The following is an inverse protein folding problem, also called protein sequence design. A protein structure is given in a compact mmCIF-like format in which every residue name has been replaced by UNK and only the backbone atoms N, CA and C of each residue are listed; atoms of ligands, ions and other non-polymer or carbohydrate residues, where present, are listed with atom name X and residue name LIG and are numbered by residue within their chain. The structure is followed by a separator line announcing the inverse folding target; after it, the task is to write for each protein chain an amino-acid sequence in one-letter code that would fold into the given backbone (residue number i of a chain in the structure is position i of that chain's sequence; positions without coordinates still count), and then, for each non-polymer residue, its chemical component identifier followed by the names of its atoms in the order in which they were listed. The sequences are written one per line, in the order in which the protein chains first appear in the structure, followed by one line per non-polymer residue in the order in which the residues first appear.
data_IF_821311775576
#
_entry.id   IF_821311775576
#
_cell.length_a   1.000
_cell.length_b   1.000
_cell.length_c   1.000
_cell.angle_alpha   90.00
_cell.angle_beta   90.00
_cell.angle_gamma   90.00
#
_symmetry.space_group_name_H-M   'P 1'
#
loop_
_entity.id
_entity.type
_entity.pdbx_description
1 polymer ?
#
# COMPACT_ATOMS: atom_id res chain seq x y z
N UNK A 1 -35.17 74.28 49.26
CA UNK A 1 -35.44 74.93 47.90
C UNK A 1 -36.29 73.51 47.23
N UNK A 2 -37.70 73.75 47.17
CA UNK A 2 -38.55 74.37 45.87
C UNK A 2 -37.90 73.43 44.16
N UNK A 3 -38.58 72.61 43.65
CA UNK A 3 -39.67 72.51 43.33
C UNK A 3 -40.21 71.39 42.38
N UNK A 4 -41.02 70.65 42.25
CA UNK A 4 -41.57 70.41 40.75
C UNK A 4 -40.82 69.62 39.85
N UNK A 5 -41.63 68.12 39.35
CA UNK A 5 -42.81 67.59 39.35
C UNK A 5 -42.03 65.97 38.08
N UNK A 6 -43.24 65.06 38.09
CA UNK A 6 -44.53 64.96 38.16
C UNK A 6 -45.12 63.46 37.66
N UNK A 7 -46.02 62.60 38.30
CA UNK A 7 -46.70 62.07 38.01
C UNK A 7 -45.85 60.55 37.35
N UNK A 8 -46.25 59.17 38.18
CA UNK A 8 -46.97 58.08 37.72
C UNK A 8 -47.23 58.00 36.15
N UNK A 9 -47.09 56.56 36.02
CA UNK A 9 -47.96 56.35 35.46
C UNK A 9 -47.05 54.34 34.59
N UNK A 10 -47.85 53.64 35.07
CA UNK A 10 -47.48 52.16 34.79
C UNK A 10 -46.51 51.65 35.17
N UNK A 11 -46.27 50.91 36.20
CA UNK A 11 -46.24 49.49 36.08
C UNK A 11 -47.20 48.61 35.12
N UNK A 12 -46.30 47.84 34.12
CA UNK A 12 -46.93 46.29 33.51
C UNK A 12 -45.89 46.05 32.53
N UNK A 13 -45.59 44.55 32.74
CA UNK A 13 -44.91 43.63 31.61
C UNK A 13 -43.49 44.07 32.02
N UNK A 14 -42.93 43.08 33.13
CA UNK A 14 -42.41 42.02 33.22
C UNK A 14 -42.66 41.28 31.95
N UNK A 15 -41.67 41.18 30.97
CA UNK A 15 -41.94 39.66 30.13
C UNK A 15 -40.85 39.33 28.79
N UNK A 16 -40.29 38.79 28.56
CA UNK A 16 -39.83 38.80 27.71
C UNK A 16 -39.35 39.49 26.39
N UNK A 17 -38.22 40.22 26.42
CA UNK A 17 -36.77 40.04 25.41
C UNK A 17 -35.70 39.88 26.06
N UNK A 18 -35.76 38.99 26.02
CA UNK A 18 -34.10 38.70 25.92
C UNK A 18 -33.98 37.02 25.54
N UNK A 19 -34.25 36.61 24.26
CA UNK A 19 -34.31 35.10 23.53
C UNK A 19 -34.78 35.08 22.11
N UNK A 20 -33.60 36.05 21.04
CA UNK A 20 -33.69 36.00 19.64
C UNK A 20 -32.68 36.22 19.41
N UNK A 21 -31.49 36.21 19.50
CA UNK A 21 -29.87 35.83 18.88
C UNK A 21 -29.35 35.04 18.66
N UNK A 22 -30.22 33.82 18.82
CA UNK A 22 -29.28 32.02 18.83
C UNK A 22 -29.80 31.76 17.62
N UNK A 23 -30.22 31.99 16.30
CA UNK A 23 -30.06 31.01 14.93
C UNK A 23 -29.38 31.63 14.12
N UNK A 24 -28.04 31.65 14.43
CA UNK A 24 -27.16 31.80 12.94
C UNK A 24 -26.64 29.69 13.10
N UNK A 25 -27.07 29.41 11.87
CA UNK A 25 -26.80 27.83 12.19
C UNK A 25 -25.21 28.13 11.82
N UNK A 26 -24.62 27.55 12.84
CA UNK A 26 -23.21 27.17 12.83
C UNK A 26 -22.90 26.78 11.33
N UNK A 27 -22.11 27.29 10.06
CA UNK A 27 -21.65 26.94 8.82
C UNK A 27 -20.60 25.68 9.66
N UNK A 28 -21.04 24.62 9.66
CA UNK A 28 -20.62 23.09 9.94
C UNK A 28 -19.57 23.34 9.21
N UNK A 29 -18.10 23.59 9.27
CA UNK A 29 -17.23 23.43 8.64
C UNK A 29 -16.78 22.41 7.77
N UNK A 30 -16.99 21.94 6.34
CA UNK A 30 -16.90 20.82 5.64
C UNK A 30 -15.37 20.17 6.02
N UNK A 31 -14.99 19.78 7.28
CA UNK A 31 -13.43 18.87 6.72
C UNK A 31 -13.47 18.50 5.79
N UNK A 32 -12.80 18.89 4.79
CA UNK A 32 -12.44 18.14 3.48
C UNK A 32 -11.65 16.76 4.04
N UNK A 33 -11.92 15.50 3.64
CA UNK A 33 -11.46 14.18 3.65
C UNK A 33 -9.47 14.64 3.43
N UNK A 34 -8.90 14.28 4.38
CA UNK A 34 -7.37 14.71 4.47
C UNK A 34 -7.43 13.75 2.89
N UNK A 35 -6.32 14.44 2.48
CA UNK A 35 -6.31 13.18 0.68
C UNK A 35 -5.72 12.24 0.88
N UNK A 36 -5.12 11.62 1.63
CA UNK A 36 -4.36 10.75 2.07
C UNK A 36 -5.32 9.75 2.47
N UNK A 37 -6.40 9.97 3.37
CA UNK A 37 -7.80 9.01 3.72
C UNK A 37 -8.44 8.50 2.49
N UNK A 38 -8.56 9.82 1.54
CA UNK A 38 -8.98 9.67 0.18
C UNK A 38 -8.64 8.67 -0.58
N UNK A 39 -7.33 9.07 -0.65
CA UNK A 39 -6.05 7.65 -1.44
C UNK A 39 -6.28 6.04 -0.90
N UNK A 40 -6.33 6.09 0.18
CA UNK A 40 -6.80 5.07 1.44
C UNK A 40 -7.78 4.51 1.28
N UNK A 41 -8.62 4.86 1.16
CA UNK A 41 -10.36 4.48 0.69
C UNK A 41 -10.38 4.08 -0.87
N UNK A 42 -9.54 4.76 -1.34
CA UNK A 42 -9.77 4.37 -2.86
C UNK A 42 -8.83 3.12 -2.84
N UNK A 43 -7.61 2.36 -2.61
CA UNK A 43 -7.16 1.45 -2.69
C UNK A 43 -8.12 0.32 -1.64
N UNK A 44 -8.86 0.88 -0.78
CA UNK A 44 -9.24 -0.18 0.03
C UNK A 44 -10.21 -0.94 -0.55
N UNK A 45 -10.79 0.02 -1.84
CA UNK A 45 -12.38 -0.21 -2.43
C UNK A 45 -11.31 -1.07 -3.97
N UNK A 46 -10.46 -1.23 -4.42
CA UNK A 46 -9.66 -1.26 -4.93
C UNK A 46 -9.86 -3.13 -4.67
N UNK A 47 -8.75 -3.07 -3.34
CA UNK A 47 -8.98 -4.35 -2.78
C UNK A 47 -10.17 -5.23 -2.96
N UNK A 48 -11.00 -4.78 -2.20
CA UNK A 48 -12.62 -5.42 -2.23
C UNK A 48 -13.09 -5.44 -3.05
N UNK A 49 -12.72 -5.17 -4.51
CA UNK A 49 -13.14 -5.62 -5.56
C UNK A 49 -12.60 -6.65 -6.13
N UNK A 50 -11.02 -7.11 -6.41
CA UNK A 50 -10.59 -8.02 -6.78
C UNK A 50 -10.63 -9.11 -5.35
N UNK A 51 -11.39 -8.89 -4.37
CA UNK A 51 -11.29 -9.97 -3.45
C UNK A 51 -12.61 -10.71 -3.87
N UNK A 52 -13.45 -9.80 -4.15
CA UNK A 52 -15.06 -10.40 -4.60
C UNK A 52 -14.84 -10.71 -5.79
N UNK A 53 -14.08 -10.11 -6.61
CA UNK A 53 -13.71 -10.82 -8.55
C UNK A 53 -13.47 -13.10 -8.07
N UNK A 54 -12.51 -12.40 -7.04
CA UNK A 54 -11.67 -14.14 -6.96
C UNK A 54 -12.22 -14.51 -6.13
N UNK A 55 -12.99 -14.45 -5.15
CA UNK A 55 -13.49 -14.84 -4.21
C UNK A 55 -12.69 -15.42 -2.82
N UNK A 56 -12.03 -14.48 -2.74
CA UNK A 56 -10.42 -14.56 -2.02
C UNK A 56 -10.32 -13.45 -1.34
N UNK A 57 -9.28 -13.98 0.44
CA UNK A 57 -8.73 -12.52 0.96
C UNK A 57 -7.41 -12.51 0.39
N UNK A 58 -6.90 -11.86 -0.41
CA UNK A 58 -5.55 -11.97 -1.27
C UNK A 58 -4.70 -11.46 -0.54
N UNK A 59 -4.86 -10.55 0.92
CA UNK A 59 -3.65 -10.95 1.70
C UNK A 59 -3.38 -11.99 2.25
N UNK A 60 -4.05 -13.20 2.19
CA UNK A 60 -3.67 -14.59 2.88
C UNK A 60 -3.29 -15.09 1.89
N UNK A 61 -2.15 -15.56 1.32
CA UNK A 61 -1.24 -16.47 0.69
C UNK A 61 -2.05 -17.80 1.21
N UNK A 62 -2.38 -18.47 0.63
CA UNK A 62 -2.64 -19.83 1.23
C UNK A 62 -2.58 -20.82 -0.18
N UNK A 63 -2.20 -20.74 -0.88
CA UNK A 63 -2.29 -20.95 -2.12
C UNK A 63 -0.95 -22.46 -1.98
N UNK A 64 -1.14 -23.78 -2.08
CA UNK A 64 -0.47 -24.61 -2.13
C UNK A 64 0.63 -24.22 -3.48
N UNK A 65 2.30 -24.62 -3.26
CA UNK A 65 3.12 -24.10 -4.43
C UNK A 65 3.09 -25.14 -5.55
N UNK A 66 2.55 -26.45 -4.84
CA UNK A 66 2.30 -27.48 -6.73
C UNK A 66 0.94 -27.01 -7.08
N UNK A 67 0.22 -25.99 -6.90
CA UNK A 67 -1.22 -25.66 -7.67
C UNK A 67 -0.64 -24.60 -8.49
N UNK A 68 0.35 -23.69 -8.03
CA UNK A 68 1.25 -22.48 -8.70
C UNK A 68 1.70 -22.55 -9.79
N UNK A 69 2.88 -23.79 -9.35
CA UNK A 69 3.34 -24.36 -10.51
C UNK A 69 2.64 -24.99 -11.47
N UNK A 70 1.41 -25.98 -11.62
CA UNK A 70 0.60 -26.57 -12.26
C UNK A 70 -0.19 -25.27 -13.03
N UNK A 71 -0.53 -24.39 -12.16
CA UNK A 71 -1.43 -23.04 -13.08
C UNK A 71 0.11 -22.52 -14.21
N UNK A 72 1.64 -22.10 -14.13
CA UNK A 72 2.37 -21.77 -14.46
C UNK A 72 2.15 -22.66 -16.06
N UNK A 73 2.50 -24.22 -15.45
CA UNK A 73 2.56 -25.20 -16.62
C UNK A 73 1.55 -24.41 -17.32
N UNK A 74 0.11 -24.65 -17.26
CA UNK A 74 -0.83 -24.91 -18.01
C UNK A 74 -1.24 -23.31 -18.92
N UNK A 75 -0.58 -22.51 -18.23
CA UNK A 75 -0.42 -21.20 -18.97
C UNK A 75 0.84 -20.98 -19.60
N UNK A 76 2.11 -21.80 -19.89
CA UNK A 76 3.29 -22.02 -20.03
C UNK A 76 2.39 -22.10 -22.20
N UNK A 77 1.60 -23.46 -21.72
CA UNK A 77 1.37 -24.13 -22.99
C UNK A 77 0.13 -23.35 -23.65
N UNK A 78 -0.81 -22.53 -23.09
CA UNK A 78 -1.67 -21.66 -23.54
C UNK A 78 -1.42 -20.77 -24.06
N UNK A 79 -0.89 -19.56 -23.79
CA UNK A 79 0.11 -18.67 -24.34
C UNK A 79 1.13 -18.38 -24.55
N UNK A 80 2.16 -19.71 -24.22
CA UNK A 80 3.60 -20.12 -25.25
C UNK A 80 4.64 -19.09 -24.25
N UNK A 81 4.02 -18.38 -22.83
CA UNK A 81 5.29 -17.82 -21.87
C UNK A 81 5.22 -18.68 -20.88
N UNK A 82 6.59 -18.54 -20.72
CA UNK A 82 7.22 -19.13 -19.96
C UNK A 82 7.41 -18.55 -18.65
N UNK A 83 6.43 -18.36 -17.67
CA UNK A 83 6.60 -17.67 -16.87
C UNK A 83 6.71 -18.05 -14.78
N UNK A 84 7.38 -17.80 -14.58
CA UNK A 84 7.79 -17.55 -12.98
C UNK A 84 7.30 -16.82 -11.90
N UNK A 85 6.68 -17.31 -10.39
CA UNK A 85 6.49 -16.27 -9.75
C UNK A 85 7.84 -16.10 -8.32
N UNK A 86 8.38 -15.16 -8.42
CA UNK A 86 9.25 -14.80 -7.69
C UNK A 86 8.84 -14.08 -6.36
N UNK A 87 8.77 -14.18 -5.42
CA UNK A 87 8.66 -13.81 -3.82
C UNK A 87 10.01 -13.53 -3.17
N UNK A 88 10.09 -12.38 -3.13
CA UNK A 88 10.63 -11.30 -1.80
C UNK A 88 10.33 -10.95 -0.90
N UNK A 89 11.01 -11.89 0.19
CA UNK A 89 10.58 -11.85 1.57
C UNK A 89 11.33 -11.19 2.70
N UNK A 90 11.21 -9.98 3.00
CA UNK A 90 12.41 -9.80 3.70
C UNK A 90 11.57 -10.03 5.26
N UNK A 91 13.11 -10.87 6.33
CA UNK A 91 13.11 -10.81 7.20
C UNK A 91 13.85 -9.97 7.62
N UNK A 92 14.05 -9.84 9.33
CA UNK A 92 14.48 -8.75 10.34
C UNK A 92 16.02 -9.69 10.33
N UNK A 93 16.42 -11.05 10.31
CA UNK A 93 17.45 -11.66 9.87
C UNK A 93 18.11 -12.03 8.80
N UNK A 94 17.17 -12.04 7.41
CA UNK A 94 18.03 -12.02 6.11
C UNK A 94 16.58 -11.73 5.24
N UNK A 95 17.22 -11.90 4.43
CA UNK A 95 16.53 -11.75 2.95
C UNK A 95 15.89 -13.27 2.33
N UNK A 96 14.87 -13.58 2.50
CA UNK A 96 14.29 -15.09 1.53
C UNK A 96 13.38 -14.99 0.70
N UNK A 97 14.26 -15.71 -0.20
CA UNK A 97 13.37 -15.31 -1.72
C UNK A 97 13.10 -17.01 -2.05
N UNK A 98 12.16 -17.10 -2.90
CA UNK A 98 11.57 -18.43 -3.29
C UNK A 98 10.70 -17.52 -4.49
N UNK A 99 11.09 -18.94 -6.03
CA UNK A 99 11.04 -18.64 -6.89
C UNK A 99 10.44 -20.02 -6.85
N UNK A 100 8.95 -20.06 -7.68
CA UNK A 100 8.14 -20.90 -8.50
C UNK A 100 8.16 -20.93 -9.90
N UNK A 101 8.38 -22.09 -10.82
CA UNK A 101 8.44 -22.51 -11.45
C UNK A 101 7.38 -23.29 -12.65
N UNK A 102 6.92 -23.35 -13.40
CA UNK A 102 5.94 -24.33 -14.39
C UNK A 102 6.53 -25.74 -14.24
N UNK A 103 7.83 -26.06 -13.84
CA UNK A 103 8.00 -27.51 -13.91
C UNK A 103 8.95 -28.13 -12.49
N UNK A 104 8.52 -27.20 -11.45
CA UNK A 104 9.49 -27.48 -10.18
C UNK A 104 8.57 -27.38 -8.91
N UNK A 105 9.49 -28.15 -7.92
CA UNK A 105 9.21 -27.38 -6.55
C UNK A 105 9.78 -26.25 -6.79
N UNK A 106 9.23 -25.50 -5.09
CA UNK A 106 9.87 -24.35 -4.89
C UNK A 106 11.37 -24.23 -4.76
N UNK A 107 11.87 -23.36 -4.80
CA UNK A 107 13.49 -23.11 -5.29
C UNK A 107 13.72 -22.11 -3.76
N UNK A 108 14.35 -21.92 -2.97
CA UNK A 108 14.39 -21.23 -1.91
C UNK A 108 16.08 -20.77 -1.39
N UNK A 109 15.83 -19.43 -1.49
CA UNK A 109 17.22 -19.16 -1.06
C UNK A 109 17.21 -18.14 -0.06
N UNK A 110 18.18 -18.26 1.11
CA UNK A 110 18.05 -16.90 1.96
C UNK A 110 19.32 -16.57 2.41
N UNK A 111 19.43 -15.43 2.15
CA UNK A 111 20.82 -14.10 2.41
C UNK A 111 20.85 -13.53 3.60
N UNK A 112 21.86 -14.57 4.50
CA UNK A 112 22.11 -14.22 6.03
C UNK A 112 22.74 -12.79 5.90
N UNK A 113 23.23 -12.47 4.81
CA UNK A 113 23.75 -11.14 5.22
C UNK A 113 23.70 -10.23 4.89
N UNK A 114 22.06 -10.21 4.03
CA UNK A 114 21.04 -9.18 3.72
C UNK A 114 20.21 -8.94 4.66
N UNK A 115 20.12 -8.81 6.30
CA UNK A 115 19.00 -8.57 6.95
C UNK A 115 18.39 -7.45 6.46
N UNK A 116 16.95 -6.97 6.92
CA UNK A 116 15.92 -5.94 6.56
C UNK A 116 17.01 -4.59 6.98
N UNK A 117 17.31 -4.51 7.79
CA UNK A 117 18.32 -3.54 8.30
C UNK A 117 19.08 -2.81 6.94
N UNK A 118 19.78 -3.66 6.03
CA UNK A 118 21.00 -3.82 5.46
C UNK A 118 20.22 -3.51 4.51
N UNK A 119 19.02 -4.27 3.86
CA UNK A 119 18.64 -4.15 2.79
C UNK A 119 17.56 -2.55 2.62
N UNK A 120 16.99 -2.05 3.60
CA UNK A 120 15.96 -1.07 3.75
C UNK A 120 16.45 0.24 3.30
N UNK A 121 17.87 0.60 3.29
CA UNK A 121 18.42 1.62 2.89
C UNK A 121 18.72 1.72 1.40
N UNK A 122 19.00 0.75 0.89
CA UNK A 122 19.62 0.22 -0.53
C UNK A 122 18.31 0.53 -1.40
N UNK A 123 17.24 -0.28 -0.96
CA UNK A 123 15.07 -0.05 -1.56
C UNK A 123 15.03 1.68 -1.68
N UNK A 124 15.43 2.06 -0.25
CA UNK A 124 14.69 3.85 -0.36
C UNK A 124 15.93 4.86 -1.17
N UNK A 125 17.12 3.99 -1.26
CA UNK A 125 17.89 5.02 -2.51
C UNK A 125 17.79 4.42 -3.99
N UNK A 126 17.03 3.06 -4.28
CA UNK A 126 16.66 3.01 -5.69
C UNK A 126 15.65 3.58 -6.17
N UNK A 127 14.55 3.71 -4.83
CA UNK A 127 13.24 4.63 -5.25
C UNK A 127 13.53 6.25 -5.34
N UNK A 128 14.82 6.95 -4.56
CA UNK A 128 14.75 8.52 -4.77
C UNK A 128 15.55 8.43 -5.95
N UNK A 129 16.21 7.88 -6.42
CA UNK A 129 17.04 7.32 -7.63
C UNK A 129 16.16 7.15 -8.95
N UNK A 130 14.97 6.82 -8.57
CA UNK A 130 13.98 6.54 -9.72
C UNK A 130 13.34 8.30 -10.15
N UNK A 131 12.76 8.81 -8.92
CA UNK A 131 12.11 9.87 -8.71
C UNK A 131 13.10 11.23 -9.37
N UNK A 132 14.33 11.50 -8.45
CA UNK A 132 15.21 12.62 -8.71
C UNK A 132 15.85 12.78 -9.96
N UNK A 133 15.96 11.53 -10.99
CA UNK A 133 16.86 11.65 -11.94
C UNK A 133 18.75 11.71 -12.14
N UNK A 134 19.11 11.19 -10.60
CA UNK A 134 20.58 11.84 -10.47
C UNK A 134 21.24 11.35 -11.64
N UNK A 135 22.81 11.34 -11.42
CA UNK A 135 23.77 11.01 -12.11
C UNK A 135 24.35 9.33 -12.09
N UNK A 136 23.98 9.00 -10.80
CA UNK A 136 24.22 7.88 -10.64
C UNK A 136 23.13 6.69 -9.62
N UNK A 137 22.15 6.24 -10.83
CA UNK A 137 21.16 5.12 -10.61
C UNK A 137 21.55 4.18 -10.57
N UNK A 138 22.71 3.55 -11.04
CA UNK A 138 22.72 2.41 -11.56
C UNK A 138 23.81 2.03 -10.12
N UNK A 139 23.88 2.15 -9.30
CA UNK A 139 24.69 2.12 -7.57
C UNK A 139 23.59 1.16 -7.23
N UNK A 140 22.41 1.67 -6.69
CA UNK A 140 21.31 1.02 -6.02
C UNK A 140 20.77 -0.60 -7.00
N UNK A 141 20.09 0.01 -7.83
CA UNK A 141 19.20 -0.55 -9.00
C UNK A 141 20.75 -2.27 -9.12
N UNK A 142 21.92 -1.74 -9.37
CA UNK A 142 22.88 -3.17 -9.34
C UNK A 142 23.11 -3.87 -7.93
N UNK A 143 22.81 -3.77 -7.29
CA UNK A 143 22.94 -4.25 -5.81
C UNK A 143 21.50 -5.08 -5.70
N UNK A 144 20.57 -4.58 -6.05
CA UNK A 144 19.15 -4.82 -5.62
C UNK A 144 19.02 -6.38 -6.28
N UNK A 145 19.90 -6.15 -8.07
CA UNK A 145 19.81 -7.05 -8.78
C UNK A 145 20.82 -7.92 -8.56
N UNK A 146 21.91 -7.60 -7.92
CA UNK A 146 22.93 -8.82 -7.13
C UNK A 146 22.12 -9.56 -5.97
N UNK A 147 21.23 -9.09 -5.24
CA UNK A 147 20.63 -9.62 -4.43
C UNK A 147 19.54 -10.57 -4.40
N UNK A 148 18.46 -9.92 -5.43
CA UNK A 148 17.35 -10.40 -6.50
C UNK A 148 17.23 -11.50 -7.19
N UNK A 149 18.26 -10.91 -7.90
CA UNK A 149 17.96 -11.73 -9.79
C UNK A 149 19.21 -12.92 -9.64
N UNK A 150 20.69 -12.44 -9.13
CA UNK A 150 22.15 -13.19 -9.45
C UNK A 150 21.59 -14.37 -8.52
N UNK A 151 21.52 -14.69 -7.15
CA UNK A 151 21.06 -15.96 -7.02
C UNK A 151 20.22 -16.81 -7.68
N UNK A 152 19.72 -16.70 -8.41
CA UNK A 152 18.17 -16.81 -9.03
C UNK A 152 18.66 -17.58 -10.44
N UNK A 153 19.52 -17.17 -10.96
CA UNK A 153 19.56 -16.38 -12.70
C UNK A 153 20.13 -18.11 -13.01
N UNK A 154 20.43 -19.08 -12.66
CA UNK A 154 20.69 -20.45 -12.85
C UNK A 154 19.61 -21.01 -13.30
N UNK A 155 19.01 -21.09 -12.30
CA UNK A 155 17.38 -21.51 -11.81
C UNK A 155 16.33 -21.10 -13.13
N UNK A 156 16.28 -19.44 -13.41
CA UNK A 156 15.79 -19.13 -14.02
C UNK A 156 16.13 -19.50 -15.40
N UNK A 157 17.29 -19.26 -16.21
CA UNK A 157 17.53 -19.92 -17.38
C UNK A 157 17.48 -21.26 -17.55
N UNK A 158 18.02 -22.25 -16.68
CA UNK A 158 17.28 -23.52 -17.11
C UNK A 158 15.99 -23.78 -17.05
N UNK A 159 15.06 -23.70 -16.41
CA UNK A 159 13.79 -23.39 -16.78
C UNK A 159 13.20 -22.52 -17.78
N UNK A 160 14.00 -21.68 -18.82
CA UNK A 160 13.52 -21.15 -19.56
C UNK A 160 12.66 -19.92 -19.47
N UNK A 161 12.83 -19.53 -17.99
CA UNK A 161 11.48 -18.48 -17.89
C UNK A 161 12.08 -17.07 -18.68
N UNK A 162 10.78 -16.77 -19.35
CA UNK A 162 10.70 -15.14 -19.93
C UNK A 162 10.42 -14.00 -19.45
N UNK A 163 9.63 -14.65 -18.36
CA UNK A 163 8.59 -13.72 -17.85
C UNK A 163 8.96 -13.66 -16.34
N UNK A 164 9.19 -12.87 -15.17
CA UNK A 164 8.86 -12.78 -13.68
C UNK A 164 8.11 -11.74 -12.99
N UNK A 165 7.19 -12.86 -12.40
CA UNK A 165 6.01 -11.63 -11.21
C UNK A 165 6.82 -11.55 -10.13
N UNK A 166 6.76 -10.55 -10.03
CA UNK A 166 7.34 -9.88 -8.47
C UNK A 166 6.45 -9.98 -7.66
N UNK A 167 6.56 -10.71 -6.55
CA UNK A 167 5.34 -10.60 -5.38
C UNK A 167 6.76 -10.17 -3.52
N UNK A 168 6.45 -8.99 -4.40
CA UNK A 168 7.28 -7.99 -2.81
C UNK A 168 5.72 -8.42 -1.21
N UNK A 169 6.47 -8.60 -0.05
CA UNK A 169 5.54 -8.70 1.21
C UNK A 169 6.48 -7.28 1.96
#
# INVERSE_FOLDING_TARGET
MKRLSSRLIRWFCLGAIALLLSLLPLVARSETPNLSDSILNMEGGLEATFERHFATDLATVDQDPAAIAQTLERLAIETGTRSAVFWVIPRDTHLHLVLITPSGEPIVHDLFDVPRERLTPVVRAFYRDLIRRPIDRQRAATQLYQWLIAPMRESIEAANIDTLLFCFR
#
